data_IF_928767220633
#
_entry.id   IF_928767220633
#
_cell.length_a   1.000
_cell.length_b   1.000
_cell.length_c   1.000
_cell.angle_alpha   90.00
_cell.angle_beta   90.00
_cell.angle_gamma   90.00
#
_symmetry.space_group_name_H-M   'P 1'
#
loop_
_entity.id
_entity.type
_entity.pdbx_description
1 polymer ?
#
# COMPACT_ATOMS: atom_id res chain seq x y z
N UNK A 1 -50.00 -11.95 5.27
CA UNK A 1 -50.31 -11.35 6.31
C UNK A 1 -51.54 -10.33 5.33
N UNK A 2 -51.34 -9.12 4.81
CA UNK A 2 -51.90 -8.04 4.03
C UNK A 2 -52.67 -8.38 2.71
N UNK A 3 -51.92 -9.20 2.40
CA UNK A 3 -52.60 -10.02 0.95
C UNK A 3 -53.71 -11.27 1.52
N UNK A 4 -53.40 -12.00 2.79
CA UNK A 4 -54.28 -12.98 3.25
C UNK A 4 -56.01 -12.14 4.03
N UNK A 5 -55.20 -10.92 4.56
CA UNK A 5 -56.69 -10.24 4.81
C UNK A 5 -57.87 -9.65 3.87
N UNK A 6 -56.99 -9.35 2.83
CA UNK A 6 -57.74 -8.87 1.90
C UNK A 6 -58.43 -9.72 0.82
N UNK A 7 -58.03 -10.71 0.77
CA UNK A 7 -58.56 -12.14 0.21
C UNK A 7 -59.68 -12.51 1.39
N UNK A 8 -59.52 -12.89 2.45
CA UNK A 8 -60.93 -12.85 3.22
C UNK A 8 -61.89 -12.11 3.42
N UNK A 9 -61.46 -10.74 3.31
CA UNK A 9 -62.78 -9.55 3.47
C UNK A 9 -63.21 -9.53 2.01
N UNK A 10 -62.29 -10.20 1.25
CA UNK A 10 -63.38 -9.97 -0.70
C UNK A 10 -64.06 -11.09 -0.36
N UNK A 11 -64.16 -12.50 -0.08
CA UNK A 11 -64.78 -13.43 0.83
C UNK A 11 -66.06 -13.27 1.37
N UNK A 12 -65.78 -12.50 2.58
CA UNK A 12 -66.62 -12.13 3.08
C UNK A 12 -68.09 -11.24 2.48
N UNK A 13 -67.32 -10.17 1.50
CA UNK A 13 -68.06 -9.49 0.86
C UNK A 13 -69.35 -10.03 -0.34
N UNK A 14 -68.33 -10.97 -0.59
CA UNK A 14 -68.85 -12.20 -2.13
C UNK A 14 -70.24 -12.90 -0.63
N UNK A 15 -69.85 -13.38 0.11
CA UNK A 15 -71.05 -14.12 1.37
C UNK A 15 -72.23 -13.41 1.44
N UNK A 16 -71.76 -12.06 1.88
CA UNK A 16 -72.66 -11.56 2.14
C UNK A 16 -73.79 -10.81 0.80
N UNK A 17 -73.00 -10.62 -0.65
CA UNK A 17 -73.81 -10.59 -2.05
C UNK A 17 -75.04 -11.90 -2.44
N UNK A 18 -74.17 -12.90 -1.50
CA UNK A 18 -74.68 -14.16 -1.87
C UNK A 18 -75.90 -14.57 -1.38
N UNK A 19 -76.20 -14.03 -0.13
CA UNK A 19 -77.45 -14.76 0.97
C UNK A 19 -76.98 -16.19 1.74
N UNK A 20 -75.49 -16.10 1.65
CA UNK A 20 -75.51 -17.63 2.25
C UNK A 20 -75.84 -17.33 3.48
N UNK A 21 -76.00 -18.93 4.05
CA UNK A 21 -76.42 -19.03 5.73
C UNK A 21 -75.85 -18.18 6.97
N UNK A 22 -76.61 -18.15 7.57
CA UNK A 22 -76.14 -16.94 8.76
C UNK A 22 -74.61 -17.47 9.29
N UNK A 23 -74.81 -18.50 9.83
CA UNK A 23 -73.38 -19.77 10.77
C UNK A 23 -72.13 -19.69 9.91
N UNK A 24 -72.57 -19.63 8.52
CA UNK A 24 -71.22 -19.52 7.89
C UNK A 24 -70.54 -18.10 7.49
N UNK A 25 -71.51 -16.93 7.53
CA UNK A 25 -71.47 -15.98 7.54
C UNK A 25 -70.72 -15.61 8.46
N UNK A 26 -71.06 -15.76 9.88
CA UNK A 26 -70.63 -15.62 11.17
C UNK A 26 -69.16 -15.93 11.40
N UNK A 27 -68.90 -17.16 11.37
CA UNK A 27 -67.82 -17.98 10.90
C UNK A 27 -66.53 -17.02 10.02
N UNK A 28 -67.02 -16.44 8.95
CA UNK A 28 -66.44 -15.75 8.09
C UNK A 28 -65.66 -14.35 8.32
N UNK A 29 -66.68 -13.47 9.41
CA UNK A 29 -66.48 -12.83 10.07
C UNK A 29 -65.66 -12.70 10.98
N UNK A 30 -65.16 -13.68 11.75
CA UNK A 30 -64.90 -14.20 13.16
C UNK A 30 -63.25 -13.87 12.66
N UNK A 31 -63.09 -14.83 11.47
CA UNK A 31 -61.98 -14.99 10.73
C UNK A 31 -61.20 -13.62 10.15
N UNK A 32 -61.92 -13.05 9.67
CA UNK A 32 -61.83 -11.32 9.51
C UNK A 32 -61.58 -10.88 10.07
N UNK A 33 -61.82 -10.60 11.38
CA UNK A 33 -61.85 -9.83 12.56
C UNK A 33 -60.32 -10.31 13.44
N UNK A 34 -60.30 -11.89 13.27
CA UNK A 34 -58.52 -12.43 13.88
C UNK A 34 -57.85 -11.80 13.02
N UNK A 35 -57.53 -11.56 11.41
CA UNK A 35 -56.56 -11.71 10.67
C UNK A 35 -56.57 -9.89 10.58
N UNK A 36 -57.54 -8.91 10.64
CA UNK A 36 -57.19 -7.76 11.08
C UNK A 36 -56.95 -7.46 11.93
N UNK A 37 -56.92 -7.74 13.64
CA UNK A 37 -56.24 -7.61 14.37
C UNK A 37 -54.57 -8.36 14.52
N UNK A 38 -54.45 -8.83 13.75
CA UNK A 38 -53.14 -9.44 13.42
C UNK A 38 -52.60 -8.94 12.50
N UNK A 39 -53.04 -8.59 11.22
CA UNK A 39 -52.76 -7.74 10.74
C UNK A 39 -51.96 -6.31 11.22
N UNK A 40 -53.29 -5.62 12.16
CA UNK A 40 -52.53 -4.13 12.82
C UNK A 40 -51.56 -4.80 13.76
N UNK A 41 -51.14 -5.81 14.04
CA UNK A 41 -50.13 -6.16 15.43
C UNK A 41 -48.94 -6.13 14.40
N UNK A 42 -48.83 -7.07 13.01
CA UNK A 42 -47.51 -6.74 12.35
C UNK A 42 -46.88 -5.64 11.58
N UNK A 43 -47.76 -4.97 11.50
CA UNK A 43 -48.25 -3.28 11.14
C UNK A 43 -47.11 -2.57 11.84
N UNK A 44 -48.37 -2.58 13.57
CA UNK A 44 -47.29 -1.95 14.32
C UNK A 44 -45.34 -2.70 14.70
N UNK A 45 -45.66 -4.00 14.72
CA UNK A 45 -44.20 -4.14 14.90
C UNK A 45 -42.96 -3.94 14.18
N UNK A 46 -43.87 -3.94 12.80
CA UNK A 46 -43.09 -3.27 11.52
C UNK A 46 -42.56 -1.90 11.80
N UNK A 47 -43.59 -1.25 12.16
CA UNK A 47 -43.47 0.49 12.16
C UNK A 47 -42.23 0.35 13.23
N UNK A 48 -42.45 -0.51 14.45
CA UNK A 48 -41.06 0.06 15.71
C UNK A 48 -40.00 -0.57 15.28
N UNK A 49 -39.83 -1.53 14.05
CA UNK A 49 -38.59 -1.84 13.86
C UNK A 49 -38.24 -0.71 13.00
N UNK A 50 -38.71 -0.33 12.28
CA UNK A 50 -38.57 0.70 10.91
C UNK A 50 -37.84 2.25 11.95
N UNK A 51 -38.91 2.38 12.94
CA UNK A 51 -38.27 3.64 14.14
C UNK A 51 -37.22 3.20 14.69
N UNK A 52 -37.00 2.09 14.82
CA UNK A 52 -35.46 1.77 15.42
C UNK A 52 -34.28 1.43 14.40
N UNK A 53 -34.86 1.36 13.76
CA UNK A 53 -33.47 1.55 12.36
C UNK A 53 -33.15 3.00 11.80
N UNK A 54 -34.16 3.92 11.92
CA UNK A 54 -34.14 5.16 11.88
C UNK A 54 -33.53 5.96 12.94
N UNK A 55 -34.12 5.49 14.54
CA UNK A 55 -32.70 5.71 15.44
C UNK A 55 -31.21 5.07 15.69
N UNK A 56 -31.29 4.42 15.19
CA UNK A 56 -29.60 3.99 14.86
C UNK A 56 -28.96 4.64 13.99
N UNK A 57 -29.65 5.01 12.81
CA UNK A 57 -28.83 5.49 11.79
C UNK A 57 -28.69 6.93 11.96
N UNK A 58 -29.28 7.83 12.40
CA UNK A 58 -29.95 9.59 12.72
C UNK A 58 -29.48 9.65 13.91
N UNK A 59 -29.20 8.63 15.51
CA UNK A 59 -28.88 9.07 16.25
C UNK A 59 -27.82 8.89 16.83
N UNK A 60 -27.43 7.76 16.36
CA UNK A 60 -25.68 6.76 16.97
C UNK A 60 -24.96 6.69 16.01
N UNK A 61 -25.32 6.24 14.67
CA UNK A 61 -24.23 6.07 13.11
C UNK A 61 -23.74 7.43 12.87
N UNK A 62 -25.04 8.13 12.40
CA UNK A 62 -24.69 9.85 11.80
C UNK A 62 -22.90 10.58 12.58
N UNK A 63 -23.78 10.78 13.80
CA UNK A 63 -22.62 11.14 14.75
C UNK A 63 -21.54 10.54 14.89
N UNK A 64 -21.30 9.66 15.07
CA UNK A 64 -19.95 8.02 14.87
C UNK A 64 -19.24 9.07 13.60
N UNK A 65 -20.21 8.98 12.67
CA UNK A 65 -19.06 9.26 10.98
C UNK A 65 -19.11 11.06 10.80
N UNK A 66 -19.53 11.90 11.45
CA UNK A 66 -18.94 13.28 11.88
C UNK A 66 -18.19 13.34 12.36
N UNK A 67 -17.82 12.45 13.70
CA UNK A 67 -16.66 12.79 14.19
C UNK A 67 -15.41 11.58 13.86
N UNK A 68 -16.07 10.85 12.85
CA UNK A 68 -14.76 10.25 12.19
C UNK A 68 -14.41 10.55 11.03
N UNK A 69 -15.46 11.81 10.27
CA UNK A 69 -15.00 12.55 9.59
C UNK A 69 -14.23 14.04 10.16
N UNK A 70 -14.16 14.19 11.03
CA UNK A 70 -13.44 15.34 12.07
C UNK A 70 -11.98 14.82 12.66
N UNK A 71 -12.00 13.60 12.67
CA UNK A 71 -10.80 12.73 13.33
C UNK A 71 -9.31 12.49 12.08
N UNK A 72 -10.42 12.25 10.87
CA UNK A 72 -9.58 11.60 9.55
C UNK A 72 -9.46 13.28 9.01
N UNK A 73 -10.09 14.42 8.94
CA UNK A 73 -9.46 16.06 8.58
C UNK A 73 -8.53 16.63 9.44
N UNK A 74 -7.97 16.07 10.64
CA UNK A 74 -7.13 16.33 11.42
C UNK A 74 -5.94 15.28 10.68
N UNK A 75 -6.33 14.19 11.22
CA UNK A 75 -5.00 13.56 10.45
C UNK A 75 -4.36 13.86 9.47
N UNK A 76 -5.26 13.85 8.04
CA UNK A 76 -4.64 14.42 6.99
C UNK A 76 -3.43 15.53 6.77
N UNK A 77 -4.64 16.81 7.80
CA UNK A 77 -3.45 17.59 7.96
C UNK A 77 -2.13 17.22 7.98
N UNK A 78 -2.18 16.90 9.56
CA UNK A 78 -0.80 16.57 9.93
C UNK A 78 -0.41 15.74 9.15
N UNK A 79 -0.32 14.68 8.45
CA UNK A 79 0.03 14.02 7.46
C UNK A 79 0.61 14.73 6.38
N UNK A 80 0.12 15.84 5.69
CA UNK A 80 -0.13 16.89 4.71
C UNK A 80 1.78 17.10 5.49
N UNK A 81 1.32 17.79 6.39
CA UNK A 81 2.62 19.03 7.19
C UNK A 81 4.02 17.95 7.15
N UNK A 82 3.66 16.83 7.81
CA UNK A 82 4.90 15.75 7.69
C UNK A 82 4.98 15.51 6.16
N UNK A 83 4.69 15.09 4.76
CA UNK A 83 5.23 14.90 3.52
C UNK A 83 5.43 16.22 3.08
N UNK A 84 5.22 17.25 3.53
CA UNK A 84 5.54 18.92 2.73
C UNK A 84 6.86 18.87 3.18
N UNK A 85 7.12 18.61 4.88
CA UNK A 85 8.30 18.80 5.29
C UNK A 85 9.50 17.76 4.61
N UNK A 86 9.23 16.26 4.71
CA UNK A 86 9.99 15.54 3.97
C UNK A 86 10.07 16.20 2.95
N UNK A 87 9.43 16.23 1.79
CA UNK A 87 9.89 16.74 0.93
C UNK A 87 10.91 18.16 0.81
N UNK A 88 10.69 19.05 1.37
CA UNK A 88 11.64 19.98 1.47
C UNK A 88 12.55 19.50 1.76
N UNK A 89 13.17 18.56 2.53
CA UNK A 89 14.15 18.04 2.98
C UNK A 89 15.09 17.06 2.16
N UNK A 90 14.19 16.25 1.05
CA UNK A 90 14.57 15.49 0.12
C UNK A 90 15.17 16.63 -0.94
N UNK A 91 14.41 17.48 -1.04
CA UNK A 91 14.80 18.33 -2.20
C UNK A 91 16.03 19.06 -1.98
N UNK A 92 16.56 19.30 -1.21
CA UNK A 92 17.71 19.82 -0.54
C UNK A 92 19.15 18.56 -1.05
N UNK A 93 18.71 17.39 -0.95
CA UNK A 93 19.78 16.48 -1.61
C UNK A 93 20.03 16.34 -2.67
N UNK A 94 20.10 17.26 -3.67
CA UNK A 94 20.26 18.09 -5.00
C UNK A 94 21.51 18.21 -4.63
N UNK A 95 22.15 19.21 -4.01
CA UNK A 95 23.13 19.87 -3.44
C UNK A 95 23.80 19.30 -2.41
N UNK A 96 23.34 17.97 -2.40
CA UNK A 96 24.53 17.14 -1.16
C UNK A 96 25.64 16.59 -1.95
N UNK A 97 27.13 17.04 -1.26
CA UNK A 97 28.01 16.94 -2.02
C UNK A 97 28.71 15.06 -0.87
N UNK A 98 29.22 14.63 -1.41
CA UNK A 98 29.27 13.14 -1.40
C UNK A 98 30.45 12.63 -1.56
N UNK A 99 31.35 13.76 -2.42
CA UNK A 99 33.21 13.75 -2.31
C UNK A 99 34.08 12.39 -0.66
N UNK A 100 33.68 12.67 -0.20
CA UNK A 100 34.16 12.54 1.09
C UNK A 100 33.78 10.79 1.62
N UNK A 101 32.81 10.58 0.82
CA UNK A 101 31.64 9.18 1.34
C UNK A 101 32.52 7.87 1.16
N UNK A 102 32.79 6.87 2.18
CA UNK A 102 33.36 5.56 1.78
C UNK A 102 32.70 4.92 0.22
N UNK A 103 33.45 4.53 -0.57
CA UNK A 103 33.17 4.32 -1.89
C UNK A 103 33.14 2.65 -1.86
N UNK A 104 33.03 2.22 -0.69
CA UNK A 104 33.00 0.52 -0.97
C UNK A 104 31.83 0.09 0.09
N UNK A 105 30.76 -1.06 -0.82
CA UNK A 105 29.99 -1.02 0.46
C UNK A 105 29.94 -2.15 1.55
N UNK A 106 29.72 -1.95 2.38
CA UNK A 106 30.03 -2.76 3.58
C UNK A 106 28.78 -3.48 3.82
N UNK A 107 28.97 -4.97 4.18
CA UNK A 107 27.92 -5.59 4.66
C UNK A 107 26.50 -4.81 5.70
N UNK A 108 27.23 -4.03 6.16
CA UNK A 108 26.01 -2.73 7.14
C UNK A 108 25.31 -2.20 5.82
N UNK A 109 25.94 -1.89 5.28
CA UNK A 109 25.12 -0.69 4.12
C UNK A 109 24.37 -1.58 3.02
N UNK A 110 24.79 -2.90 2.84
CA UNK A 110 24.07 -3.89 2.15
C UNK A 110 22.38 -4.44 3.21
N UNK A 111 22.55 -4.42 4.16
CA UNK A 111 21.74 -4.76 5.52
C UNK A 111 20.69 -3.82 5.60
N UNK A 112 21.10 -2.16 5.42
CA UNK A 112 20.63 -1.43 5.75
C UNK A 112 19.79 -1.32 3.94
N UNK A 113 19.94 -1.44 3.40
CA UNK A 113 19.46 -1.25 2.06
C UNK A 113 18.51 -2.34 1.76
N UNK A 114 18.60 -3.64 2.45
CA UNK A 114 17.60 -4.75 2.44
C UNK A 114 16.41 -4.16 3.24
N UNK A 115 16.66 -4.02 4.68
CA UNK A 115 15.51 -3.19 5.53
C UNK A 115 15.04 -2.26 4.98
N UNK A 116 15.32 -1.51 4.21
CA UNK A 116 14.57 -0.13 4.05
C UNK A 116 13.56 -0.35 2.80
N UNK A 117 14.49 -1.44 1.38
CA UNK A 117 13.34 -2.19 0.63
C UNK A 117 12.54 -2.73 1.71
N UNK A 118 11.98 -3.25 2.73
CA UNK A 118 11.00 -4.35 3.30
C UNK A 118 10.25 -3.45 3.87
N UNK A 119 10.80 -2.02 4.33
CA UNK A 119 9.53 -1.13 4.88
C UNK A 119 9.06 -0.49 3.79
N UNK A 120 9.99 -0.19 2.74
CA UNK A 120 9.10 0.92 1.62
C UNK A 120 8.56 -0.37 0.91
N UNK A 121 8.00 -1.61 0.91
CA UNK A 121 7.17 -2.59 0.30
C UNK A 121 5.78 -2.56 1.42
N UNK A 122 5.89 -2.74 3.27
CA UNK A 122 5.52 -2.34 3.56
C UNK A 122 4.36 -1.42 3.79
N UNK A 123 5.33 -0.69 3.79
CA UNK A 123 4.57 0.99 3.48
C UNK A 123 3.55 0.69 2.25
N UNK A 124 3.77 0.31 1.25
CA UNK A 124 2.77 0.70 0.12
C UNK A 124 2.12 -0.78 0.20
N UNK A 125 2.22 -1.76 0.89
CA UNK A 125 0.85 -2.67 1.15
C UNK A 125 -0.27 -2.19 1.99
N UNK A 126 0.50 -1.49 3.04
CA UNK A 126 -0.58 -1.21 3.53
C UNK A 126 -0.92 0.14 3.59
N UNK A 127 -0.55 0.99 2.57
CA UNK A 127 -1.02 2.45 1.90
C UNK A 127 -2.31 1.78 0.99
N UNK A 128 -1.86 0.35 0.32
CA UNK A 128 -3.24 0.13 -0.17
C UNK A 128 -4.13 -0.28 0.31
N UNK A 129 -3.97 -1.12 1.34
CA UNK A 129 -5.08 -1.50 2.14
C UNK A 129 -6.14 -0.44 3.20
N UNK A 130 -5.55 0.67 3.43
CA UNK A 130 -6.17 2.21 3.73
C UNK A 130 -6.93 2.52 2.94
N UNK A 131 -6.87 2.52 1.66
CA UNK A 131 -7.33 3.26 0.55
C UNK A 131 -8.40 2.09 0.47
N UNK A 132 -8.15 0.84 0.41
CA UNK A 132 -9.29 -0.16 -0.22
C UNK A 132 -10.59 -0.06 1.29
N UNK A 133 -9.64 -0.23 2.14
CA UNK A 133 -10.66 -0.50 3.46
C UNK A 133 -11.82 0.52 3.70
N UNK A 134 -11.05 2.13 3.17
CA UNK A 134 -11.90 3.02 3.24
C UNK A 134 -13.03 2.98 2.26
N UNK A 135 -12.90 3.09 0.82
CA UNK A 135 -13.91 2.98 0.02
C UNK A 135 -14.84 1.61 0.56
N UNK A 136 -14.55 0.52 0.78
CA UNK A 136 -15.31 -0.59 0.93
C UNK A 136 -15.95 -0.49 2.36
N UNK A 137 -15.73 0.34 3.26
CA UNK A 137 -16.34 0.87 4.42
C UNK A 137 -17.85 2.22 4.15
N UNK A 138 -16.98 2.79 3.00
CA UNK A 138 -18.11 3.38 2.37
C UNK A 138 -19.08 3.12 1.81
N UNK A 139 -18.72 2.01 0.66
CA UNK A 139 -19.56 1.59 -0.42
C UNK A 139 -20.57 0.51 0.47
N UNK A 140 -20.08 0.05 1.30
CA UNK A 140 -20.95 -0.90 2.89
C UNK A 140 -21.94 -0.20 2.94
N UNK A 141 -21.66 0.96 3.44
CA UNK A 141 -22.73 1.94 4.53
C UNK A 141 -23.35 2.93 3.23
N UNK A 142 -23.05 2.65 2.09
CA UNK A 142 -23.98 3.23 1.23
C UNK A 142 -25.17 1.73 0.32
N UNK A 143 -24.82 1.35 0.82
CA UNK A 143 -25.25 -0.48 0.68
C UNK A 143 -26.49 -0.31 1.29
N UNK A 144 -25.84 -0.36 2.67
CA UNK A 144 -26.91 -0.17 3.82
C UNK A 144 -28.17 0.94 3.93
N UNK A 145 -27.36 1.91 3.40
CA UNK A 145 -28.44 3.07 3.34
C UNK A 145 -29.85 2.43 2.63
N UNK A 146 -29.38 2.43 1.15
CA UNK A 146 -29.97 1.97 -0.23
C UNK A 146 -31.05 1.16 0.72
N UNK A 147 -31.22 0.01 1.46
CA UNK A 147 -31.99 -0.62 2.20
C UNK A 147 -33.47 -0.04 3.16
N UNK A 148 -32.43 1.14 3.25
CA UNK A 148 -33.39 1.68 4.72
C UNK A 148 -34.02 3.16 4.35
N UNK A 149 -34.02 3.39 3.19
CA UNK A 149 -34.29 4.30 2.34
C UNK A 149 -35.93 4.46 1.93
N UNK A 150 -36.11 3.21 1.73
CA UNK A 150 -37.66 2.75 1.02
C UNK A 150 -38.26 2.76 2.00
N UNK A 151 -39.60 4.22 2.01
CA UNK A 151 -40.90 3.76 3.08
C UNK A 151 -41.72 2.61 2.33
N UNK A 152 -42.18 2.26 3.88
CA UNK A 152 -42.84 1.26 3.98
C UNK A 152 -44.09 1.52 3.96
N UNK A 153 -45.27 0.89 2.60
CA UNK A 153 -46.39 1.22 3.07
C UNK A 153 -47.24 0.51 4.55
N UNK A 154 -47.19 1.28 5.39
CA UNK A 154 -47.90 0.70 6.69
C UNK A 154 -49.35 1.23 6.79
N UNK A 155 -50.10 2.02 6.10
CA UNK A 155 -51.50 2.18 6.11
C UNK A 155 -52.25 1.31 5.53
N UNK A 156 -53.47 1.47 5.88
CA UNK A 156 -54.72 0.93 5.96
C UNK A 156 -55.68 2.09 5.48
N UNK A 157 -55.13 3.25 5.80
CA UNK A 157 -56.36 3.83 5.62
C UNK A 157 -55.86 5.43 4.34
N UNK A 158 -54.45 4.76 4.00
CA UNK A 158 -54.23 6.02 2.73
C UNK A 158 -55.03 5.86 1.11
N UNK A 159 -56.19 6.46 1.39
CA UNK A 159 -56.41 6.89 0.26
C UNK A 159 -54.93 7.44 -0.69
N UNK A 160 -54.54 7.21 -1.82
CA UNK A 160 -53.93 7.36 -3.14
C UNK A 160 -53.50 9.03 -3.04
N UNK A 161 -53.46 9.64 -1.86
CA UNK A 161 -53.64 11.32 -2.51
C UNK A 161 -52.43 12.04 -1.37
N UNK A 162 -51.48 11.53 -1.16
CA UNK A 162 -50.32 12.19 -0.30
C UNK A 162 -49.46 10.80 -0.77
N UNK A 163 -48.11 11.73 -1.83
CA UNK A 163 -46.90 10.94 -1.78
C UNK A 163 -45.91 10.70 -0.63
N UNK A 164 -45.35 9.71 -0.30
CA UNK A 164 -44.68 9.08 1.26
C UNK A 164 -43.79 10.66 1.37
N UNK A 165 -43.79 11.20 2.19
CA UNK A 165 -42.34 11.97 2.83
C UNK A 165 -41.37 11.20 2.49
N UNK A 166 -40.90 11.58 1.38
CA UNK A 166 -39.30 10.89 1.47
C UNK A 166 -38.55 11.81 2.27
N UNK A 167 -38.15 10.88 4.02
CA UNK A 167 -37.54 11.90 4.21
C UNK A 167 -35.58 11.20 3.92
N UNK A 168 -34.87 12.55 3.52
CA UNK A 168 -33.84 12.89 3.39
C UNK A 168 -32.74 12.64 4.46
N UNK A 169 -32.42 11.36 5.13
CA UNK A 169 -31.22 12.20 6.49
C UNK A 169 -30.48 12.32 5.88
N UNK A 170 -29.70 13.29 6.99
CA UNK A 170 -28.52 14.12 6.83
C UNK A 170 -27.46 12.49 6.47
N UNK A 171 -27.27 11.93 6.88
CA UNK A 171 -26.36 11.02 6.34
C UNK A 171 -26.06 10.15 5.08
N UNK A 172 -27.29 10.64 4.18
CA UNK A 172 -27.29 10.32 2.92
C UNK A 172 -26.54 10.96 2.29
N UNK A 173 -27.14 12.58 1.99
CA UNK A 173 -25.53 13.89 2.08
C UNK A 173 -24.25 13.45 2.03
N UNK A 174 -23.86 13.07 3.25
CA UNK A 174 -22.25 12.62 3.76
C UNK A 174 -21.83 11.57 2.85
N UNK A 175 -22.92 10.52 2.84
CA UNK A 175 -22.27 8.99 2.47
C UNK A 175 -22.00 9.15 1.05
N UNK A 176 -22.48 10.26 0.29
CA UNK A 176 -22.91 10.48 -1.50
C UNK A 176 -21.62 11.41 -1.63
N UNK A 177 -21.71 11.95 -1.21
CA UNK A 177 -20.03 12.72 -1.52
C UNK A 177 -19.01 12.25 -0.49
N UNK A 178 -19.16 11.46 0.34
CA UNK A 178 -17.94 10.94 0.49
C UNK A 178 -17.07 9.51 -0.62
N UNK A 179 -18.52 8.95 -0.80
CA UNK A 179 -18.10 8.13 -2.03
C UNK A 179 -17.64 8.60 -3.44
N UNK A 180 -18.18 9.98 -3.67
CA UNK A 180 -17.88 10.57 -5.08
C UNK A 180 -16.24 10.79 -4.92
N UNK A 181 -16.09 11.54 -3.59
CA UNK A 181 -14.38 12.28 -3.18
C UNK A 181 -13.71 11.44 -3.17
N UNK A 182 -13.93 10.45 -2.62
CA UNK A 182 -13.16 8.99 -2.34
C UNK A 182 -12.02 8.41 -3.88
N UNK A 183 -13.26 8.21 -4.89
CA UNK A 183 -13.11 7.48 -6.28
C UNK A 183 -12.47 8.88 -6.79
N UNK A 184 -12.11 10.06 -6.56
CA UNK A 184 -11.63 11.03 -7.12
C UNK A 184 -10.44 11.40 -6.86
N UNK A 185 -10.03 10.63 -5.23
CA UNK A 185 -8.42 10.59 -5.18
C UNK A 185 -7.68 9.73 -5.97
N UNK A 186 -6.27 10.93 -6.06
CA UNK A 186 -4.97 10.15 -6.90
C UNK A 186 -4.01 9.45 -5.68
N UNK A 187 -5.09 8.48 -5.74
CA UNK A 187 -4.10 6.78 -4.63
C UNK A 187 -3.45 6.20 -5.51
N UNK A 188 -3.89 6.03 -7.21
CA UNK A 188 -2.86 5.18 -7.92
C UNK A 188 -1.58 6.07 -7.94
N UNK A 189 -1.76 7.17 -7.94
CA UNK A 189 -0.44 7.83 -8.28
C UNK A 189 0.53 8.15 -7.23
N UNK A 190 -0.26 7.90 -6.03
CA UNK A 190 0.94 8.06 -5.02
C UNK A 190 1.13 6.61 -4.65
N UNK A 191 0.45 5.30 -4.72
CA UNK A 191 0.33 4.05 -4.77
C UNK A 191 1.89 3.64 -5.49
N UNK A 192 1.52 4.07 -6.94
CA UNK A 192 2.66 3.83 -8.07
C UNK A 192 4.09 4.35 -7.54
N UNK A 193 4.24 5.78 -6.96
CA UNK A 193 5.61 6.19 -6.36
C UNK A 193 5.80 5.72 -5.41
N UNK A 194 5.41 4.83 -4.26
CA UNK A 194 5.92 4.02 -3.56
C UNK A 194 6.46 2.85 -3.71
N UNK A 195 5.73 1.76 -5.32
CA UNK A 195 5.71 1.15 -5.64
C UNK A 195 7.02 0.95 -6.78
N UNK A 196 7.24 2.31 -7.36
CA UNK A 196 8.62 2.44 -8.37
C UNK A 196 9.43 2.79 -7.32
N UNK A 197 9.39 3.38 -5.84
CA UNK A 197 10.33 3.63 -5.81
C UNK A 197 11.48 2.60 -4.85
N UNK A 198 10.16 1.77 -4.20
CA UNK A 198 10.71 0.15 -3.87
C UNK A 198 11.39 -0.85 -4.83
N UNK A 199 11.18 -0.33 -6.22
CA UNK A 199 11.81 -1.01 -7.52
C UNK A 199 13.22 -0.16 -7.52
N UNK A 200 13.59 1.30 -7.51
CA UNK A 200 14.66 1.76 -7.41
C UNK A 200 15.43 0.65 -6.48
N UNK A 201 15.33 0.88 -5.17
CA UNK A 201 15.85 0.11 -3.82
C UNK A 201 16.08 -1.18 -4.16
N UNK A 202 15.08 -1.91 -4.59
CA UNK A 202 15.58 -3.79 -5.14
C UNK A 202 16.79 -2.90 -5.85
N UNK A 203 17.01 -2.46 -7.36
CA UNK A 203 17.84 -1.95 -8.16
C UNK A 203 19.18 -2.09 -7.55
N UNK A 204 19.29 -0.88 -6.59
CA UNK A 204 20.45 -0.26 -5.60
C UNK A 204 20.77 -1.92 -4.83
N UNK A 205 19.94 -2.57 -4.16
CA UNK A 205 20.77 -3.86 -3.44
C UNK A 205 20.93 -4.99 -4.12
N UNK A 206 20.23 -5.02 -5.60
CA UNK A 206 21.55 -5.73 -6.63
C UNK A 206 22.70 -5.26 -6.93
N UNK A 207 22.72 -4.00 -7.23
CA UNK A 207 24.20 -3.60 -7.58
C UNK A 207 25.19 -3.60 -5.99
N UNK A 208 24.71 -3.89 -5.12
CA UNK A 208 25.51 -4.22 -3.95
C UNK A 208 26.06 -5.15 -3.70
N UNK A 209 25.11 -6.26 -3.57
CA UNK A 209 24.91 -8.07 -3.83
C UNK A 209 26.05 -8.34 -4.92
N UNK A 210 25.87 -7.30 -5.87
CA UNK A 210 27.08 -7.84 -6.87
C UNK A 210 28.63 -7.29 -6.79
N UNK A 211 28.72 -6.29 -6.03
CA UNK A 211 29.96 -5.23 -5.46
C UNK A 211 30.10 -6.65 -4.29
N UNK A 212 29.25 -7.00 -3.69
CA UNK A 212 30.31 -7.91 -2.43
C UNK A 212 30.52 -9.22 -3.21
N UNK A 213 29.71 -9.53 -4.05
CA UNK A 213 30.40 -11.52 -4.85
C UNK A 213 31.43 -10.88 -5.87
N UNK A 214 32.17 -9.64 -6.24
CA UNK A 214 33.29 -9.22 -7.20
C UNK A 214 34.19 -8.82 -5.86
N UNK A 215 34.30 -8.74 -4.91
CA UNK A 215 35.16 -8.45 -3.24
C UNK A 215 35.45 -9.82 -2.72
N UNK A 216 34.32 -10.59 -2.53
CA UNK A 216 34.84 -12.23 -2.36
C UNK A 216 35.25 -12.94 -3.66
N UNK A 217 35.35 -12.30 -5.07
CA UNK A 217 35.96 -13.40 -6.19
C UNK A 217 37.65 -12.58 -5.70
N UNK A 218 37.60 -11.29 -5.74
CA UNK A 218 39.23 -10.95 -5.22
C UNK A 218 39.74 -11.61 -4.32
N UNK A 219 39.15 -11.91 -3.00
CA UNK A 219 39.66 -12.20 -1.75
C UNK A 219 40.45 -13.82 -2.22
N UNK A 220 39.74 -14.63 -2.74
CA UNK A 220 40.04 -15.81 -3.48
C UNK A 220 40.98 -15.80 -3.96
N UNK A 221 40.81 -15.25 -5.37
CA UNK A 221 42.55 -14.96 -5.97
C UNK A 221 43.20 -14.16 -5.43
N UNK A 222 43.07 -13.80 -4.40
CA UNK A 222 44.32 -12.98 -3.72
C UNK A 222 45.26 -14.15 -2.96
N UNK A 223 43.88 -14.91 -2.10
CA UNK A 223 44.39 -16.09 -0.89
C UNK A 223 45.26 -17.42 -2.31
N UNK A 224 45.15 -17.42 -3.20
CA UNK A 224 45.28 -18.55 -4.17
C UNK A 224 46.89 -17.86 -4.62
N UNK A 225 47.00 -16.58 -5.24
CA UNK A 225 48.23 -15.83 -5.59
C UNK A 225 49.08 -15.90 -4.66
N UNK A 226 48.84 -15.12 -3.08
CA UNK A 226 49.93 -15.36 -2.03
C UNK A 226 50.18 -17.36 -1.76
N UNK A 227 49.55 -17.70 -2.19
CA UNK A 227 50.22 -19.48 -1.45
C UNK A 227 50.76 -19.40 -2.90
N UNK A 228 50.84 -19.28 -4.08
CA UNK A 228 51.55 -19.72 -5.16
C UNK A 228 52.91 -18.88 -5.17
N UNK A 229 52.55 -17.70 -4.72
CA UNK A 229 53.55 -16.75 -4.83
C UNK A 229 54.85 -17.26 -3.84
N UNK A 230 54.32 -17.70 -2.56
CA UNK A 230 55.24 -18.03 -1.55
C UNK A 230 55.43 -19.97 -1.81
N UNK A 231 54.98 -20.60 -2.33
CA UNK A 231 55.40 -21.58 -3.10
C UNK A 231 56.69 -21.42 -4.30
N UNK A 232 56.66 -20.72 -4.92
CA UNK A 232 57.66 -20.09 -5.94
C UNK A 232 58.72 -19.61 -5.49
N UNK A 233 58.69 -18.48 -4.35
CA UNK A 233 59.59 -18.25 -3.81
C UNK A 233 60.58 -19.28 -2.77
N UNK A 234 59.96 -20.31 -2.21
CA UNK A 234 60.84 -21.48 -1.28
C UNK A 234 60.86 -22.34 -2.40
N UNK A 235 60.56 -22.88 -3.19
CA UNK A 235 61.40 -22.92 -4.57
C UNK A 235 62.75 -22.78 -5.20
N UNK A 236 62.30 -21.40 -5.60
CA UNK A 236 63.49 -20.51 -6.25
C UNK A 236 64.60 -20.59 -5.56
N UNK A 237 64.19 -20.41 -4.06
CA UNK A 237 65.42 -20.58 -3.31
C UNK A 237 66.27 -21.86 -2.98
N UNK A 238 65.41 -22.92 -2.85
CA UNK A 238 66.01 -24.15 -2.95
C UNK A 238 66.69 -24.68 -4.39
N UNK A 239 66.22 -24.15 -5.46
CA UNK A 239 67.04 -23.99 -6.51
C UNK A 239 67.70 -23.43 -6.95
N UNK A 240 68.29 -22.10 -6.51
CA UNK A 240 68.97 -21.37 -6.75
C UNK A 240 70.07 -21.84 -5.56
N UNK A 241 70.08 -22.60 -4.31
CA UNK A 241 70.68 -23.08 -3.56
C UNK A 241 71.27 -24.31 -3.87
N UNK A 242 70.75 -25.34 -4.96
CA UNK A 242 71.39 -26.74 -5.63
C UNK A 242 72.05 -26.21 -7.06
N UNK A 243 72.29 -25.12 -7.64
CA UNK A 243 72.70 -24.89 -8.77
C UNK A 243 73.85 -23.93 -8.19
N UNK A 244 75.12 -24.95 -8.03
CA UNK A 244 76.37 -24.94 -7.90
C UNK A 244 77.04 -23.98 -8.75
N UNK A 245 78.03 -22.83 -8.12
CA UNK A 245 78.71 -22.22 -9.18
C UNK A 245 79.41 -22.77 -10.33
N UNK A 246 79.69 -21.92 -11.39
CA UNK A 246 80.41 -22.83 -12.46
C UNK A 246 82.00 -22.99 -11.94
N UNK A 247 82.41 -24.09 -11.52
CA UNK A 247 83.73 -24.78 -11.32
C UNK A 247 83.58 -26.03 -11.90
N UNK A 248 84.42 -26.70 -12.86
CA UNK A 248 84.20 -28.10 -12.96
C UNK A 248 83.42 -28.45 -14.95
N UNK A 249 83.76 -27.83 -16.03
CA UNK A 249 83.76 -28.11 -17.27
C UNK A 249 84.06 -29.44 -17.31
N UNK A 250 82.45 -30.70 -17.19
CA UNK A 250 82.84 -31.61 -18.20
C UNK A 250 83.08 -30.98 -19.96
N UNK A 251 83.91 -31.36 -20.53
CA UNK A 251 83.31 -30.87 -22.11
C UNK A 251 82.72 -31.84 -22.77
N UNK A 252 82.04 -33.22 -22.41
CA UNK A 252 81.28 -34.17 -23.07
C UNK A 252 79.72 -34.42 -23.16
N UNK A 253 79.03 -33.31 -22.33
CA UNK A 253 77.41 -33.08 -22.49
C UNK A 253 77.41 -31.75 -23.23
N UNK A 254 76.96 -32.74 -24.55
CA UNK A 254 76.55 -32.46 -26.23
C UNK A 254 75.24 -31.48 -25.48
N UNK A 255 74.78 -30.37 -25.83
CA UNK A 255 73.56 -29.47 -25.93
C UNK A 255 72.58 -29.78 -25.96
N UNK A 256 71.52 -30.44 -25.41
CA UNK A 256 70.37 -30.14 -25.24
C UNK A 256 69.72 -29.10 -24.97
N UNK A 257 69.97 -28.03 -25.78
CA UNK A 257 69.54 -26.56 -25.88
C UNK A 257 68.14 -26.40 -25.74
N UNK A 258 66.92 -27.05 -25.38
CA UNK A 258 65.99 -26.68 -25.64
C UNK A 258 65.05 -27.39 -24.33
N UNK A 259 65.26 -27.68 -23.19
CA UNK A 259 64.38 -27.75 -21.78
C UNK A 259 63.98 -26.88 -20.99
N UNK A 260 63.10 -26.38 -21.71
CA UNK A 260 62.18 -25.19 -20.70
C UNK A 260 62.76 -25.19 -19.44
N UNK A 261 62.67 -23.93 -19.30
CA UNK A 261 63.26 -22.96 -17.86
C UNK A 261 62.43 -23.32 -17.10
N UNK A 262 62.21 -23.81 -15.86
CA UNK A 262 61.78 -24.22 -14.83
C UNK A 262 61.12 -23.50 -14.35
N UNK A 263 62.16 -22.32 -13.95
CA UNK A 263 61.95 -21.37 -13.45
C UNK A 263 61.01 -20.09 -14.07
N UNK A 264 61.23 -19.90 -15.63
CA UNK A 264 60.44 -19.43 -16.39
C UNK A 264 59.03 -19.67 -16.33
N UNK A 265 58.53 -21.11 -16.44
CA UNK A 265 57.66 -22.07 -16.30
C UNK A 265 56.63 -21.41 -14.93
N UNK A 266 57.50 -21.35 -13.95
CA UNK A 266 56.57 -21.19 -12.44
C UNK A 266 56.36 -20.12 -12.26
N UNK A 267 57.05 -19.12 -12.75
CA UNK A 267 57.03 -17.49 -12.94
C UNK A 267 56.04 -17.08 -13.71
N UNK A 268 55.80 -17.71 -14.63
CA UNK A 268 54.68 -17.44 -15.68
C UNK A 268 53.45 -17.92 -15.22
N UNK A 269 53.32 -18.79 -13.86
CA UNK A 269 51.93 -18.77 -13.59
C UNK A 269 52.01 -18.10 -12.23
N UNK A 270 52.56 -17.50 -11.51
CA UNK A 270 52.58 -16.39 -10.53
C UNK A 270 52.10 -15.00 -11.02
N UNK A 271 52.73 -14.97 -11.97
CA UNK A 271 52.74 -13.51 -13.17
C UNK A 271 51.11 -13.66 -13.75
N UNK A 272 50.65 -15.15 -14.20
CA UNK A 272 49.58 -15.32 -15.02
C UNK A 272 48.33 -14.45 -13.87
N UNK A 273 48.74 -14.85 -12.65
CA UNK A 273 47.66 -15.23 -11.28
C UNK A 273 47.37 -13.68 -11.13
N UNK A 274 48.50 -13.02 -10.76
CA UNK A 274 48.90 -11.48 -10.25
C UNK A 274 48.10 -10.50 -11.07
N UNK A 275 48.71 -11.04 -12.78
CA UNK A 275 47.52 -10.32 -13.73
C UNK A 275 46.28 -10.01 -13.63
N UNK A 276 45.47 -11.99 -13.54
CA UNK A 276 44.27 -11.58 -13.34
C UNK A 276 43.91 -11.15 -11.88
N UNK A 277 44.12 -11.35 -11.05
CA UNK A 277 44.10 -10.79 -9.57
C UNK A 277 43.95 -8.68 -10.05
N UNK A 278 44.96 -8.36 -10.42
CA UNK A 278 44.87 -6.71 -11.08
C UNK A 278 43.46 -6.56 -11.63
N UNK A 279 42.89 -7.61 -12.83
CA UNK A 279 42.09 -7.37 -13.40
C UNK A 279 40.60 -7.08 -12.60
N UNK A 280 40.54 -8.01 -11.83
CA UNK A 280 39.72 -8.38 -10.60
C UNK A 280 39.56 -7.17 -9.80
N UNK A 281 40.41 -6.50 -9.23
CA UNK A 281 40.61 -5.51 -8.53
C UNK A 281 40.03 -4.31 -9.02
N UNK A 282 40.33 -3.76 -10.46
CA UNK A 282 40.12 -3.01 -11.09
C UNK A 282 38.55 -3.01 -11.38
N UNK A 283 38.17 -4.00 -12.07
CA UNK A 283 36.73 -4.65 -12.07
C UNK A 283 35.63 -4.44 -10.89
N UNK A 284 35.98 -4.85 -9.87
CA UNK A 284 35.50 -4.44 -8.26
C UNK A 284 35.56 -2.55 -7.65
N UNK A 285 36.69 -2.41 -8.67
CA UNK A 285 36.53 -0.73 -7.58
C UNK A 285 35.95 -0.05 -9.08
N UNK A 286 36.15 -0.42 -10.28
CA UNK A 286 34.55 0.06 -11.03
C UNK A 286 33.55 0.15 -10.76
N UNK A 287 32.85 -1.01 -10.06
CA UNK A 287 32.14 -1.28 -9.68
C UNK A 287 31.43 -0.74 -8.38
N UNK A 288 31.85 -0.70 -7.46
CA UNK A 288 31.78 0.32 -5.93
C UNK A 288 31.86 1.77 -6.49
N UNK A 289 32.35 2.42 -7.70
CA UNK A 289 32.00 3.52 -8.24
C UNK A 289 30.73 3.99 -8.71
N UNK A 290 30.38 2.89 -9.57
CA UNK A 290 29.08 2.52 -10.39
C UNK A 290 28.02 2.28 -8.60
N UNK A 291 28.05 1.32 -8.39
CA UNK A 291 26.89 1.44 -7.07
C UNK A 291 26.87 2.62 -6.58
N UNK A 292 27.96 3.44 -6.16
CA UNK A 292 27.28 4.95 -5.89
C UNK A 292 27.04 5.60 -6.21
N UNK A 293 27.66 5.99 -7.39
CA UNK A 293 27.12 7.09 -8.15
C UNK A 293 25.30 6.41 -9.03
N UNK A 294 24.96 5.32 -9.02
CA UNK A 294 23.89 4.48 -8.91
C UNK A 294 22.76 5.06 -7.77
N UNK A 295 23.20 4.57 -6.61
CA UNK A 295 22.66 4.87 -5.71
C UNK A 295 22.02 6.49 -5.37
N UNK A 296 23.31 7.16 -5.19
CA UNK A 296 23.53 8.46 -5.32
C UNK A 296 22.33 9.41 -6.62
N UNK A 297 22.39 9.15 -7.33
CA UNK A 297 21.72 9.64 -8.79
C UNK A 297 20.46 9.08 -8.49
N UNK A 298 20.25 8.19 -7.95
CA UNK A 298 18.39 7.28 -8.08
C UNK A 298 17.80 7.71 -7.00
N UNK A 299 18.25 8.06 -5.56
CA UNK A 299 17.88 8.97 -4.37
C UNK A 299 17.97 9.94 -4.50
N UNK A 300 18.29 10.80 -5.48
CA UNK A 300 18.61 12.71 -5.52
C UNK A 300 17.36 12.53 -6.43
N UNK A 301 16.88 11.69 -7.50
CA UNK A 301 15.68 12.09 -8.47
C UNK A 301 14.65 11.39 -7.99
N UNK A 302 14.90 10.14 -7.08
CA UNK A 302 12.80 9.82 -6.89
C UNK A 302 12.73 9.88 -5.76
N UNK A 303 13.48 10.53 -4.60
CA UNK A 303 13.15 10.36 -3.58
C UNK A 303 12.45 11.87 -3.20
N UNK A 304 12.57 13.09 -4.39
CA UNK A 304 11.79 13.82 -4.47
C UNK A 304 10.33 14.16 -5.27
N UNK A 305 10.74 12.66 -6.27
CA UNK A 305 9.05 12.39 -6.75
C UNK A 305 7.89 11.89 -5.90
N UNK A 306 8.55 10.64 -4.94
CA UNK A 306 7.92 10.19 -4.20
C UNK A 306 7.13 11.02 -2.75
N UNK A 307 7.88 11.71 -2.14
CA UNK A 307 7.13 12.58 -1.55
C UNK A 307 6.55 13.71 -2.40
N UNK A 308 6.68 14.21 -2.86
CA UNK A 308 5.75 15.00 -3.64
C UNK A 308 4.19 14.01 -4.32
N UNK A 309 4.51 13.23 -4.31
CA UNK A 309 2.96 11.90 -4.60
C UNK A 309 2.23 12.04 -4.08
N UNK A 310 2.89 12.02 -1.79
CA UNK A 310 2.65 11.85 -1.41
C UNK A 310 1.86 13.03 -0.66
N UNK A 311 2.65 14.32 -0.69
CA UNK A 311 2.50 15.39 -0.72
C UNK A 311 1.25 16.40 -0.61
N UNK A 312 1.04 15.52 -2.25
CA UNK A 312 0.07 16.50 -2.78
C UNK A 312 -1.70 15.14 -2.39
N UNK A 313 -0.99 13.72 -2.50
CA UNK A 313 -2.35 12.88 -2.10
C UNK A 313 -2.56 13.27 -0.88
N UNK A 314 -1.71 13.55 0.23
CA UNK A 314 -2.46 14.24 1.62
C UNK A 314 -2.82 15.37 1.75
N UNK A 315 -2.08 16.20 0.48
CA UNK A 315 -3.22 17.73 0.40
C UNK A 315 -4.46 17.39 0.40
N UNK A 316 -4.71 16.55 -1.11
CA UNK A 316 -5.97 15.93 -1.62
C UNK A 316 -6.87 15.65 -0.71
N UNK A 317 -6.53 14.94 -0.38
CA UNK A 317 -6.90 13.87 1.04
C UNK A 317 -8.07 14.94 2.05
N UNK A 318 -6.99 15.87 2.63
CA UNK A 318 -7.31 16.79 3.67
C UNK A 318 -8.42 17.84 3.16
N UNK A 319 -8.40 18.02 1.59
CA UNK A 319 -9.22 19.22 1.33
C UNK A 319 -10.54 17.91 0.97
N UNK A 320 -10.56 17.47 0.37
CA UNK A 320 -11.72 15.90 0.28
C UNK A 320 -12.64 16.23 2.22
N UNK A 321 -11.69 15.59 2.54
CA UNK A 321 -12.27 15.55 4.25
C UNK A 321 -12.78 16.75 5.16
N UNK A 322 -11.94 18.27 4.07
CA UNK A 322 -12.81 19.51 4.82
C UNK A 322 -14.21 19.71 3.91
N UNK A 323 -14.08 19.36 3.14
CA UNK A 323 -15.36 19.36 2.27
C UNK A 323 -16.78 18.08 2.88
N UNK A 324 -15.86 17.53 3.42
CA UNK A 324 -17.07 16.37 3.81
C UNK A 324 -17.51 17.07 5.30
N UNK A 325 -16.70 17.79 6.31
CA UNK A 325 -16.96 18.40 7.26
C UNK A 325 -17.80 19.79 7.38
N UNK A 326 -17.66 20.54 5.81
CA UNK A 326 -18.48 21.27 5.75
C UNK A 326 -19.91 20.77 5.30
N UNK A 327 -20.17 19.40 5.05
CA UNK A 327 -21.90 18.94 4.55
C UNK A 327 -22.32 18.45 6.00
N UNK A 328 -21.16 17.83 6.98
CA UNK A 328 -21.63 17.34 8.38
C UNK A 328 -22.16 18.51 8.74
N UNK A 329 -21.36 19.53 8.60
CA UNK A 329 -22.30 20.68 9.77
C UNK A 329 -23.18 21.36 9.37
N UNK A 330 -24.37 21.49 10.39
CA UNK A 330 -25.67 22.35 10.31
C UNK A 330 -25.63 23.51 9.80
N UNK A 331 -25.92 23.97 9.10
CA UNK A 331 -26.13 25.09 8.53
C UNK A 331 -26.65 26.03 9.71
N UNK A 332 -25.83 27.32 10.54
CA UNK A 332 -25.89 27.88 11.37
C UNK A 332 -27.03 28.83 10.29
N UNK A 333 -28.07 28.35 10.85
CA UNK A 333 -29.47 29.38 10.39
C UNK A 333 -28.86 30.95 10.85
N UNK A 334 -28.48 32.08 10.26
CA UNK A 334 -28.15 33.40 10.43
C UNK A 334 -29.36 33.89 11.23
N UNK A 335 -29.08 34.47 12.41
CA UNK A 335 -30.63 35.37 12.74
C UNK A 335 -30.83 36.35 12.02
N UNK A 336 -32.20 36.04 11.36
CA UNK A 336 -32.32 37.71 10.83
C UNK A 336 -32.42 38.93 12.00
N UNK A 337 -31.53 39.50 11.57
CA UNK A 337 -32.02 40.96 12.29
C UNK A 337 -33.07 41.24 11.86
N UNK A 338 -33.97 41.71 12.28
CA UNK A 338 -35.15 42.67 11.75
C UNK A 338 -34.32 44.00 12.11
N UNK A 339 -34.87 44.31 10.87
CA UNK A 339 -34.28 46.02 10.88
C UNK A 339 -35.43 46.57 11.87
N UNK A 340 -35.25 47.62 12.85
CA UNK A 340 -36.36 48.35 13.44
C UNK A 340 -37.19 49.23 12.88
#
# INVERSE_FOLDING_TARGET
MKLEYQRKVALLNKQKKRGVNTESLEKTKAAVSHLHTRYIVDMQSMDSTVSEINRLRDDQLYPKLVALVDGMTLMWVAMHEHHDKQLKIVADLRSLDVSQAPKETSERHHETTVQLWGVVQEWHSQFQKHVNHQRQYIQALNSWLKLNLIPIESSLKEKVSSPPRVHHPPIQGLLYAWHEHLDKLPAELAGNAIFSFAGIIKTIMQHQEEEVRLKEKCEETRKEYDRKKRAFEDWHQKYMQRRTPPDEMDPDRSEDANQNNPVAERQFVVESLKKKLEEEEEAHQKHCRQVREKSLSSLKTHLPELFRAMSDFSLASSDMYRRLQSISQPQRQRPTENPS
#
